data_IF_966402717790
#
_entry.id   IF_966402717790
#
_cell.length_a   1.000
_cell.length_b   1.000
_cell.length_c   1.000
_cell.angle_alpha   90.00
_cell.angle_beta   90.00
_cell.angle_gamma   90.00
#
_symmetry.space_group_name_H-M   'P 1'
#
loop_
_entity.id
_entity.type
_entity.pdbx_description
1 polymer ?
#
# COMPACT_ATOMS: atom_id res chain seq x y z
N UNK A 1 -12.42 -8.39 29.70
CA UNK A 1 -12.77 -6.33 29.50
C UNK A 1 -11.80 -5.41 29.45
N UNK A 2 -11.57 -5.46 28.19
CA UNK A 2 -10.45 -4.99 27.63
C UNK A 2 -10.84 -3.27 27.06
N UNK A 3 -11.34 -2.27 27.79
CA UNK A 3 -11.96 -1.66 27.55
C UNK A 3 -10.24 -0.25 26.95
N UNK A 4 -10.84 -0.39 25.66
CA UNK A 4 -9.77 0.89 24.67
C UNK A 4 -10.26 2.11 24.95
N UNK A 5 -9.54 2.72 25.87
CA UNK A 5 -9.46 3.91 26.55
C UNK A 5 -8.54 4.71 25.39
N UNK A 6 -9.57 4.28 23.87
CA UNK A 6 -8.69 5.54 22.84
C UNK A 6 -9.20 6.79 22.92
N UNK A 7 -8.30 7.72 23.47
CA UNK A 7 -8.43 9.02 23.19
C UNK A 7 -8.84 9.32 22.14
N UNK A 8 -10.10 10.30 21.69
CA UNK A 8 -10.64 10.92 20.70
C UNK A 8 -9.27 12.29 20.80
N UNK A 9 -8.98 12.36 19.49
CA UNK A 9 -7.37 13.37 18.87
C UNK A 9 -8.14 14.41 19.14
N UNK A 10 -7.82 15.57 20.18
CA UNK A 10 -8.06 16.81 20.23
C UNK A 10 -8.02 17.32 19.14
N UNK A 11 -8.61 18.39 19.07
CA UNK A 11 -8.54 19.39 17.79
C UNK A 11 -7.81 18.54 16.33
N UNK A 12 -8.39 17.61 15.58
CA UNK A 12 -8.16 17.30 14.55
C UNK A 12 -8.44 18.42 13.28
N UNK A 13 -9.09 19.65 13.32
CA UNK A 13 -8.97 20.51 12.43
C UNK A 13 -7.75 21.17 12.49
N UNK A 14 -7.70 21.89 13.20
CA UNK A 14 -5.78 22.14 13.45
C UNK A 14 -4.71 21.58 13.19
N UNK A 15 -4.96 20.55 13.58
CA UNK A 15 -3.88 19.23 13.20
C UNK A 15 -4.05 19.04 11.38
N UNK A 16 -5.35 19.18 11.02
CA UNK A 16 -5.46 19.23 9.66
C UNK A 16 -4.79 20.69 8.75
N UNK A 17 -5.32 21.50 9.19
CA UNK A 17 -4.47 22.69 8.80
C UNK A 17 -2.98 22.70 8.24
N UNK A 18 -2.42 22.11 9.99
CA UNK A 18 -1.26 22.33 9.74
C UNK A 18 -0.41 21.42 9.19
N UNK A 19 -0.63 20.35 8.67
CA UNK A 19 -1.19 19.25 7.86
C UNK A 19 -0.76 19.82 6.22
N UNK A 20 -1.79 20.50 6.50
CA UNK A 20 -1.91 21.26 4.75
C UNK A 20 -1.09 22.33 4.39
N UNK A 21 -0.36 22.68 5.28
CA UNK A 21 0.62 24.03 5.20
C UNK A 21 1.85 23.21 5.49
N UNK A 22 2.17 22.18 5.94
CA UNK A 22 3.21 21.16 5.76
C UNK A 22 4.34 20.30 4.97
N UNK A 23 5.11 21.18 4.25
CA UNK A 23 5.67 20.19 2.73
C UNK A 23 7.10 19.59 3.40
N UNK A 24 7.38 19.88 4.57
CA UNK A 24 8.64 18.75 5.30
C UNK A 24 7.98 18.28 5.66
N UNK A 25 7.02 17.17 6.46
CA UNK A 25 6.40 16.30 7.40
C UNK A 25 7.23 15.16 6.55
N UNK A 26 7.90 13.82 7.64
CA UNK A 26 8.40 12.85 6.71
C UNK A 26 7.50 11.55 7.25
N UNK A 27 7.30 11.78 8.93
CA UNK A 27 6.49 11.05 9.84
C UNK A 27 5.48 11.55 10.40
N UNK A 28 4.28 10.70 10.62
CA UNK A 28 2.95 10.97 11.32
C UNK A 28 2.75 10.16 12.33
N UNK A 29 2.25 10.09 13.37
CA UNK A 29 1.85 8.92 14.16
C UNK A 29 0.86 9.61 14.74
N UNK A 30 -0.72 8.72 14.77
CA UNK A 30 -1.95 8.93 15.19
C UNK A 30 -1.88 8.07 16.51
N UNK A 31 -1.25 7.03 16.31
CA UNK A 31 -1.21 5.75 17.32
C UNK A 31 -2.25 5.92 18.59
N UNK A 32 -3.14 5.00 19.24
CA UNK A 32 -3.55 5.09 20.23
C UNK A 32 -4.83 6.31 20.40
N UNK A 33 -5.37 6.84 19.23
CA UNK A 33 -6.06 7.87 19.12
C UNK A 33 -7.25 6.77 18.34
N UNK A 34 -8.56 7.21 18.77
CA UNK A 34 -9.66 6.67 17.53
C UNK A 34 -9.69 7.90 17.06
N UNK A 35 -9.65 7.41 15.24
CA UNK A 35 -10.41 8.00 13.59
C UNK A 35 -11.34 7.62 13.65
N UNK A 36 -12.42 8.24 13.80
CA UNK A 36 -13.49 7.71 12.69
C UNK A 36 -13.29 7.69 11.08
N UNK A 37 -14.57 7.27 10.69
CA UNK A 37 -14.21 7.19 9.13
C UNK A 37 -13.83 8.98 8.55
N UNK A 38 -14.88 9.52 8.96
CA UNK A 38 -14.71 11.08 8.41
C UNK A 38 -13.25 11.41 9.09
N UNK A 39 -12.55 10.77 10.34
CA UNK A 39 -11.41 11.46 10.43
C UNK A 39 -10.06 11.31 9.49
N UNK A 40 -10.76 10.00 9.54
CA UNK A 40 -9.24 9.06 8.00
C UNK A 40 -9.49 10.03 6.56
N UNK A 41 -10.79 10.56 6.04
CA UNK A 41 -10.94 10.81 5.24
C UNK A 41 -10.58 12.36 5.10
N UNK A 42 -10.44 13.34 6.23
CA UNK A 42 -9.93 14.55 6.62
C UNK A 42 -8.54 14.22 6.62
N UNK A 43 -8.23 13.44 7.12
CA UNK A 43 -6.42 12.99 7.32
C UNK A 43 -5.78 13.09 5.81
N UNK A 44 -6.75 12.41 4.82
CA UNK A 44 -6.31 11.73 3.06
C UNK A 44 -6.17 13.08 2.77
N UNK A 45 -7.08 13.53 2.59
CA UNK A 45 -6.90 15.47 1.77
C UNK A 45 -6.06 16.17 2.34
N UNK A 46 -5.87 16.48 3.70
CA UNK A 46 -4.65 17.33 4.25
C UNK A 46 -3.61 17.01 3.96
N UNK A 47 -2.96 15.82 4.22
CA UNK A 47 -1.95 14.93 3.50
C UNK A 47 -1.18 14.97 2.56
N UNK A 48 -1.71 14.68 1.55
CA UNK A 48 -2.16 14.37 -0.20
C UNK A 48 -1.42 15.94 -0.61
N UNK A 49 -1.61 16.85 -0.05
CA UNK A 49 -0.84 18.39 -0.21
C UNK A 49 0.11 18.35 0.27
N UNK A 50 1.21 17.74 1.26
CA UNK A 50 2.79 17.77 1.26
C UNK A 50 3.30 17.23 0.99
N UNK A 51 2.84 15.85 -0.06
CA UNK A 51 3.54 15.92 -0.84
C UNK A 51 5.14 15.06 -0.72
N UNK A 52 5.17 14.72 1.28
CA UNK A 52 6.45 13.99 1.30
C UNK A 52 6.45 13.23 2.15
N UNK A 53 5.40 13.06 2.80
CA UNK A 53 4.91 11.81 3.92
C UNK A 53 5.54 10.49 3.77
N UNK A 54 6.37 10.09 4.10
CA UNK A 54 7.47 8.72 4.25
C UNK A 54 7.04 7.63 5.01
N UNK A 55 6.57 7.87 6.37
CA UNK A 55 5.94 7.34 7.54
C UNK A 55 4.55 7.52 8.32
N UNK A 56 3.85 6.31 8.40
CA UNK A 56 2.49 6.82 8.53
C UNK A 56 2.06 5.53 9.43
N UNK A 57 1.91 5.91 10.83
CA UNK A 57 1.79 5.43 11.91
C UNK A 57 0.14 5.56 12.31
N UNK A 58 -0.87 4.64 12.26
CA UNK A 58 -2.19 4.51 12.92
C UNK A 58 -2.31 3.18 13.84
N UNK A 59 -1.12 2.66 14.47
CA UNK A 59 -1.63 1.24 15.41
C UNK A 59 -2.42 1.84 16.52
N UNK A 60 -3.75 1.21 16.85
CA UNK A 60 -4.73 0.87 17.52
C UNK A 60 -5.64 1.89 17.08
N UNK A 61 -6.22 2.39 16.27
CA UNK A 61 -7.08 4.07 16.03
C UNK A 61 -8.52 3.57 15.92
N UNK A 62 -8.89 2.39 16.47
CA UNK A 62 -10.00 1.87 15.78
C UNK A 62 -10.68 1.58 14.64
N UNK A 63 -9.62 1.20 13.08
CA UNK A 63 -9.86 1.52 12.08
C UNK A 63 -11.06 0.06 11.64
N UNK A 64 -11.82 0.75 11.45
CA UNK A 64 -12.89 -0.55 10.68
C UNK A 64 -12.43 -0.92 9.22
N UNK A 65 -13.23 -2.00 8.74
CA UNK A 65 -13.17 -1.96 6.90
C UNK A 65 -13.43 -0.95 6.51
N UNK A 66 -14.22 -0.20 6.58
CA UNK A 66 -14.84 1.40 5.81
C UNK A 66 -13.56 2.03 5.86
N UNK A 67 -13.01 2.51 6.92
CA UNK A 67 -11.96 3.13 7.36
C UNK A 67 -10.64 2.86 6.53
N UNK A 68 -10.46 1.02 6.54
CA UNK A 68 -9.07 0.71 5.46
C UNK A 68 -9.63 0.83 3.99
N UNK A 69 -10.51 0.67 3.97
CA UNK A 69 -10.96 1.34 2.49
C UNK A 69 -10.70 2.45 2.23
N UNK A 70 -10.94 3.43 2.16
CA UNK A 70 -10.66 4.89 2.74
C UNK A 70 -8.99 5.01 2.38
N UNK A 71 -8.32 4.31 3.71
CA UNK A 71 -6.82 4.26 3.19
C UNK A 71 -6.17 3.63 2.12
N UNK A 72 -6.89 2.50 1.29
CA UNK A 72 -6.98 1.63 0.62
C UNK A 72 -6.92 2.81 -0.75
N UNK A 73 -8.02 3.50 -0.57
CA UNK A 73 -8.05 4.63 -2.06
C UNK A 73 -7.23 5.81 -1.64
N UNK A 74 -6.56 6.21 -0.31
CA UNK A 74 -5.88 6.85 -0.73
C UNK A 74 -4.47 7.15 -0.75
N UNK A 75 -4.22 5.77 -0.05
CA UNK A 75 -2.90 5.45 -0.47
C UNK A 75 -2.46 5.46 -2.14
N UNK A 76 -3.34 5.75 -3.17
CA UNK A 76 -2.52 5.73 -4.44
C UNK A 76 -2.42 7.82 -4.76
N UNK A 77 -2.74 8.22 -3.89
CA UNK A 77 -2.08 9.73 -3.58
C UNK A 77 -1.09 9.82 -3.16
N UNK A 78 -0.32 9.07 -1.95
CA UNK A 78 0.64 8.88 -1.33
C UNK A 78 1.61 8.78 -2.14
N UNK A 79 1.96 9.17 -2.74
CA UNK A 79 3.45 8.93 -4.11
C UNK A 79 4.97 8.77 -3.22
N UNK A 80 4.88 9.34 -2.05
CA UNK A 80 6.06 9.15 -1.24
C UNK A 80 6.09 8.47 -0.23
N UNK A 81 4.95 7.91 0.45
CA UNK A 81 4.88 6.90 1.29
C UNK A 81 5.90 5.61 1.45
N UNK A 82 6.34 5.39 2.13
CA UNK A 82 7.36 3.91 2.66
C UNK A 82 6.98 3.04 3.27
N UNK A 83 6.36 3.41 4.78
CA UNK A 83 5.87 2.39 5.54
C UNK A 83 4.86 3.29 6.35
N UNK A 84 3.62 2.05 5.81
CA UNK A 84 2.27 2.48 6.73
C UNK A 84 1.98 1.27 7.99
N UNK A 85 1.66 1.23 9.19
CA UNK A 85 1.75 0.56 10.49
C UNK A 85 0.12 1.16 10.68
N UNK A 86 -0.35 -0.49 10.85
CA UNK A 86 -2.17 -0.75 10.89
C UNK A 86 -2.31 -1.51 12.14
N UNK A 87 -1.58 -1.90 12.52
CA UNK A 87 -1.26 -2.52 14.09
C UNK A 87 -2.73 -2.18 14.86
N UNK A 88 -3.42 -3.25 15.31
CA UNK A 88 -4.27 -3.17 16.42
C UNK A 88 -5.44 -2.58 16.13
N UNK A 89 -6.04 -2.69 14.91
CA UNK A 89 -6.95 -1.77 14.01
C UNK A 89 -8.00 -3.06 14.38
N UNK A 90 -9.29 -3.07 14.60
CA UNK A 90 -10.78 -3.74 14.43
C UNK A 90 -11.15 -4.19 13.12
N UNK A 91 -10.16 -4.28 11.77
CA UNK A 91 -10.71 -4.19 10.46
C UNK A 91 -10.69 -5.69 9.90
N UNK A 92 -11.51 -6.10 9.26
CA UNK A 92 -11.37 -7.42 8.98
C UNK A 92 -10.84 -7.94 7.45
N UNK A 93 -11.26 -8.94 7.01
CA UNK A 93 -10.69 -9.71 5.35
C UNK A 93 -11.25 -8.44 4.20
N UNK A 94 -11.99 -7.77 4.18
CA UNK A 94 -12.81 -6.40 3.22
C UNK A 94 -11.56 -5.68 3.38
N UNK A 95 -10.89 -5.19 4.19
CA UNK A 95 -10.33 -3.79 4.63
C UNK A 95 -8.51 -4.27 4.10
N UNK A 96 -8.52 -5.78 4.37
CA UNK A 96 -7.38 -6.29 4.22
C UNK A 96 -6.97 -6.57 2.93
N UNK A 97 -8.31 -6.97 2.05
CA UNK A 97 -8.23 -7.07 0.66
C UNK A 97 -8.19 -5.66 -0.08
N UNK A 98 -8.54 -5.12 0.51
CA UNK A 98 -8.47 -3.54 -0.40
C UNK A 98 -7.46 -2.80 -0.10
N UNK A 99 -6.19 -3.06 0.88
CA UNK A 99 -5.38 -2.66 1.04
C UNK A 99 -4.41 -3.73 -0.02
N UNK A 100 -4.58 -4.86 0.52
CA UNK A 100 -3.78 -6.01 -0.84
C UNK A 100 -3.48 -5.14 -2.16
N UNK A 101 -4.72 -5.00 -2.31
CA UNK A 101 -4.98 -4.10 -4.13
C UNK A 101 -4.65 -2.95 -4.17
N UNK A 102 -4.59 -2.16 -3.15
CA UNK A 102 -3.66 -0.76 -3.30
C UNK A 102 -2.42 -0.80 -3.09
N UNK A 103 -1.17 -2.05 -2.29
CA UNK A 103 -0.43 -1.94 -1.90
C UNK A 103 0.38 -2.82 -3.35
N UNK A 104 -0.34 -3.21 -4.39
CA UNK A 104 -0.09 -4.11 -5.19
C UNK A 104 0.59 -3.27 -6.71
N UNK A 105 0.08 -1.80 -6.46
CA UNK A 105 0.01 -0.81 -7.08
C UNK A 105 1.05 0.32 -6.86
N UNK A 106 1.08 0.37 -5.78
CA UNK A 106 1.86 1.37 -4.71
C UNK A 106 3.10 1.26 -4.76
N UNK A 107 4.14 1.73 -6.09
CA UNK A 107 5.27 1.53 -6.64
C UNK A 107 6.00 1.87 -5.39
N UNK A 108 6.27 3.07 -4.77
CA UNK A 108 7.27 3.25 -3.70
C UNK A 108 7.31 2.48 -2.06
N UNK A 109 6.08 1.78 -1.86
CA UNK A 109 5.89 1.19 -0.59
C UNK A 109 6.71 0.46 -0.02
N UNK A 110 7.84 0.24 1.08
CA UNK A 110 8.40 -1.04 1.23
C UNK A 110 8.20 -1.76 2.47
N UNK A 111 7.46 -0.81 3.44
CA UNK A 111 6.39 -1.53 4.37
C UNK A 111 5.20 -1.71 4.84
N UNK A 112 4.14 -2.42 4.85
CA UNK A 112 2.94 -2.54 5.51
C UNK A 112 2.78 -3.82 6.33
N UNK A 113 2.13 -2.98 7.73
CA UNK A 113 2.21 -3.68 9.05
C UNK A 113 0.38 -4.06 9.15
N UNK A 114 -0.18 -5.21 8.95
CA UNK A 114 -1.78 -5.44 9.19
C UNK A 114 -2.05 -5.33 10.58
N UNK A 115 -3.07 -5.05 11.10
CA UNK A 115 -3.73 -5.97 12.43
C UNK A 115 -3.62 -7.17 13.36
N UNK A 116 -2.91 -7.47 14.26
CA UNK A 116 -2.82 -8.70 14.82
C UNK A 116 -3.58 -9.46 15.54
N UNK A 117 -4.85 -8.57 15.17
CA UNK A 117 -5.80 -9.32 16.21
C UNK A 117 -7.44 -9.67 16.47
N UNK A 118 -8.09 -9.18 15.14
CA UNK A 118 -9.60 -9.54 15.17
C UNK A 118 -10.28 -10.81 14.19
N UNK A 119 -9.17 -11.69 13.14
CA UNK A 119 -9.79 -12.83 12.42
C UNK A 119 -8.77 -14.08 13.04
N UNK A 120 -9.49 -14.68 12.49
CA UNK A 120 -8.43 -16.39 12.87
C UNK A 120 -7.43 -16.25 12.23
N UNK A 121 -5.86 -16.27 13.07
CA UNK A 121 -4.69 -15.91 12.56
C UNK A 121 -3.70 -16.29 10.90
N UNK A 122 -4.88 -17.34 11.01
CA UNK A 122 -4.28 -17.62 9.51
C UNK A 122 -4.83 -16.85 8.30
N UNK A 123 -6.25 -16.45 8.51
CA UNK A 123 -6.87 -15.70 7.46
C UNK A 123 -6.03 -14.15 7.43
N UNK A 124 -5.73 -13.56 8.23
CA UNK A 124 -5.27 -12.59 8.28
C UNK A 124 -3.65 -12.25 8.12
N UNK A 125 -2.92 -13.74 8.68
CA UNK A 125 -1.50 -13.99 7.96
C UNK A 125 -1.31 -14.11 6.34
N UNK A 126 -2.23 -14.88 5.93
CA UNK A 126 -2.69 -14.82 4.53
C UNK A 126 -2.71 -13.59 3.43
N UNK A 127 -3.12 -12.38 4.17
CA UNK A 127 -3.48 -11.23 3.74
C UNK A 127 -1.60 -10.49 4.29
N UNK A 128 -1.64 -10.37 4.92
CA UNK A 128 0.13 -9.75 5.27
C UNK A 128 1.12 -10.81 4.35
N UNK A 129 0.86 -12.19 4.22
CA UNK A 129 2.03 -12.99 3.23
C UNK A 129 2.02 -12.34 1.38
N UNK A 130 0.29 -11.89 1.29
CA UNK A 130 -0.01 -11.52 -0.17
C UNK A 130 0.56 -10.12 -0.49
N UNK A 131 0.66 -9.41 1.14
CA UNK A 131 1.19 -7.94 1.20
C UNK A 131 2.88 -7.68 0.78
N UNK A 132 3.43 -8.59 1.81
CA UNK A 132 4.76 -8.51 1.64
C UNK A 132 5.15 -9.25 -0.03
N UNK A 133 4.35 -10.19 -0.46
CA UNK A 133 4.64 -10.55 -2.33
C UNK A 133 4.81 -9.42 -2.59
N UNK A 134 3.93 -8.74 -2.66
CA UNK A 134 3.61 -7.14 -3.75
C UNK A 134 5.02 -6.18 -3.15
N UNK A 135 5.18 -5.90 -1.71
CA UNK A 135 6.36 -5.31 -1.45
C UNK A 135 7.44 -5.71 -1.67
N UNK A 136 7.66 -6.96 -2.00
CA UNK A 136 8.99 -7.19 -2.70
C UNK A 136 9.13 -7.16 -3.87
N UNK A 137 7.63 -7.74 -4.42
CA UNK A 137 7.91 -7.95 -6.50
C UNK A 137 7.66 -5.79 -6.70
N UNK A 138 7.46 -5.01 -6.20
CA UNK A 138 7.42 -4.29 -6.00
C UNK A 138 8.88 -3.16 -6.27
N UNK A 139 9.23 -3.97 -4.86
CA UNK A 139 11.03 -3.57 -4.79
C UNK A 139 12.01 -3.90 -5.73
N UNK A 140 11.65 -5.62 -6.41
CA UNK A 140 12.42 -5.69 -6.91
C UNK A 140 12.08 -5.14 -8.90
N UNK A 141 11.19 -4.64 -8.81
CA UNK A 141 10.65 -3.65 -9.77
C UNK A 141 11.50 -2.48 -10.37
N UNK A 142 11.54 -1.74 -9.04
CA UNK A 142 11.68 -0.60 -8.65
C UNK A 142 13.71 -0.86 -9.07
N UNK A 143 13.89 -1.48 -8.48
CA UNK A 143 16.02 -2.52 -8.60
C UNK A 143 16.22 -1.95 -10.28
N UNK A 144 15.19 -3.70 -11.03
CA UNK A 144 15.20 -3.21 -12.08
C UNK A 144 15.52 -2.41 -13.03
N UNK A 145 14.40 -1.30 -12.55
CA UNK A 145 14.12 -0.29 -13.41
C UNK A 145 15.35 1.07 -13.18
N UNK A 146 15.75 1.11 -12.17
CA UNK A 146 16.64 1.92 -11.78
C UNK A 146 18.34 1.44 -12.50
N UNK A 147 18.35 0.13 -12.10
CA UNK A 147 19.43 -0.51 -13.20
C UNK A 147 19.73 -0.29 -14.55
N UNK A 148 18.95 0.00 -15.33
CA UNK A 148 18.43 0.25 -16.49
C UNK A 148 18.08 2.09 -16.98
N UNK A 149 18.57 2.43 -15.88
CA UNK A 149 18.30 4.39 -15.83
C UNK A 149 16.11 4.18 -16.45
N UNK A 150 15.39 3.51 -16.13
CA UNK A 150 14.22 3.96 -16.19
C UNK A 150 13.32 4.20 -15.20
N UNK A 151 12.50 5.22 -15.43
CA UNK A 151 11.94 5.71 -13.62
C UNK A 151 11.02 4.75 -13.61
N UNK A 152 11.11 4.60 -11.84
CA UNK A 152 10.65 3.34 -10.82
C UNK A 152 8.78 3.50 -11.09
N UNK A 153 8.13 4.75 -11.08
CA UNK A 153 7.15 4.90 -11.64
C UNK A 153 6.18 3.85 -12.96
N UNK A 154 7.71 3.63 -13.93
CA UNK A 154 6.76 2.97 -15.04
C UNK A 154 5.93 1.02 -14.21
N UNK A 155 6.93 0.87 -13.25
CA UNK A 155 6.84 -0.75 -12.79
C UNK A 155 5.20 -0.85 -12.74
N UNK A 156 4.30 0.24 -12.09
CA UNK A 156 3.11 0.24 -11.60
C UNK A 156 2.76 -0.22 -13.47
N UNK A 157 3.01 0.25 -13.91
CA UNK A 157 2.39 0.34 -15.43
C UNK A 157 2.61 -1.29 -16.31
N UNK A 158 3.67 -1.57 -15.69
CA UNK A 158 4.39 -2.73 -16.56
C UNK A 158 3.82 -4.06 -15.92
N UNK A 159 4.23 -3.83 -14.28
CA UNK A 159 3.01 -4.66 -13.65
C UNK A 159 1.13 -5.20 -14.26
N UNK A 160 1.21 -3.80 -14.34
CA UNK A 160 -0.57 -4.10 -14.63
C UNK A 160 -0.74 -4.64 -15.95
N UNK A 161 0.00 -4.27 -16.97
CA UNK A 161 -0.11 -4.82 -18.18
C UNK A 161 0.62 -6.15 -18.13
N UNK A 162 1.41 -7.09 -17.30
CA UNK A 162 2.18 -8.06 -17.00
C UNK A 162 0.46 -9.35 -16.97
N UNK A 163 -0.32 -8.98 -16.06
CA UNK A 163 -1.20 -9.15 -15.58
C UNK A 163 -2.32 -9.24 -16.68
N UNK A 164 -2.77 -8.38 -17.37
CA UNK A 164 -3.68 -8.26 -18.02
C UNK A 164 -3.19 -9.13 -19.32
N UNK A 165 -1.69 -9.73 -20.08
CA UNK A 165 -1.73 -10.73 -21.19
C UNK A 165 -1.09 -11.78 -20.47
N UNK A 166 -1.58 -12.36 -19.13
CA UNK A 166 -1.59 -13.55 -18.40
C UNK A 166 -2.88 -13.56 -17.65
N UNK A 167 -3.74 -13.90 -18.99
CA UNK A 167 -5.35 -14.34 -19.00
C UNK A 167 -5.94 -15.08 -19.57
N UNK A 168 -5.97 -16.50 -19.66
CA UNK A 168 -6.51 -17.79 -19.91
C UNK A 168 -7.98 -17.88 -19.21
N UNK A 169 -8.45 -16.92 -18.10
CA UNK A 169 -9.69 -17.61 -17.39
C UNK A 169 -9.76 -18.62 -16.59
N UNK A 170 -8.66 -19.61 -16.62
CA UNK A 170 -8.60 -20.63 -15.54
C UNK A 170 -7.64 -20.94 -14.73
N UNK A 171 -7.50 -20.67 -13.55
CA UNK A 171 -6.59 -21.10 -12.13
C UNK A 171 -5.94 -20.03 -11.94
N UNK A 172 -6.05 -19.46 -10.72
CA UNK A 172 -4.98 -18.78 -9.74
C UNK A 172 -4.44 -19.65 -8.81
N UNK A 173 -3.63 -20.49 -9.30
CA UNK A 173 -2.50 -21.16 -8.76
C UNK A 173 -1.10 -20.85 -8.54
N UNK A 174 -0.41 -20.33 -7.85
CA UNK A 174 0.96 -19.71 -7.59
C UNK A 174 1.44 -20.95 -8.07
N UNK A 175 2.57 -20.43 -9.32
CA UNK A 175 3.67 -21.54 -10.31
C UNK A 175 4.17 -22.58 -9.43
N UNK A 176 4.17 -23.77 -9.64
CA UNK A 176 5.41 -24.76 -8.96
C UNK A 176 6.49 -23.98 -9.54
N UNK A 177 7.65 -24.42 -8.66
CA UNK A 177 8.74 -23.50 -8.50
C UNK A 177 10.27 -24.26 -9.48
N UNK A 178 9.86 -24.91 -10.62
CA UNK A 178 10.65 -25.53 -11.54
C UNK A 178 11.34 -24.74 -12.52
N UNK A 179 10.42 -23.73 -13.49
CA UNK A 179 10.74 -23.47 -14.56
C UNK A 179 10.60 -21.38 -14.76
N UNK A 180 10.56 -20.97 -13.79
CA UNK A 180 10.33 -19.72 -13.42
C UNK A 180 11.78 -18.67 -13.88
N UNK A 181 12.74 -19.06 -14.12
CA UNK A 181 13.40 -18.68 -14.25
C UNK A 181 13.55 -18.06 -16.19
N UNK A 182 13.89 -18.83 -16.64
CA UNK A 182 13.67 -18.24 -17.86
C UNK A 182 12.51 -17.27 -18.66
N UNK A 183 11.32 -17.83 -18.62
CA UNK A 183 9.97 -17.15 -19.01
C UNK A 183 9.95 -15.99 -17.89
N UNK A 184 10.30 -15.53 -16.78
CA UNK A 184 9.64 -14.60 -16.29
C UNK A 184 11.12 -13.32 -16.55
N UNK A 185 12.39 -14.20 -17.14
CA UNK A 185 12.99 -13.00 -17.27
C UNK A 185 12.99 -12.53 -19.06
N UNK A 186 12.02 -13.49 -19.84
CA UNK A 186 11.74 -13.19 -21.38
C UNK A 186 10.65 -11.72 -21.06
N UNK A 187 9.30 -11.91 -20.12
CA UNK A 187 8.15 -11.52 -20.39
C UNK A 187 8.53 -10.21 -19.92
N UNK A 188 9.60 -9.49 -18.70
CA UNK A 188 10.10 -8.64 -18.72
C UNK A 188 11.06 -8.29 -19.16
N UNK A 189 11.68 -8.50 -20.10
CA UNK A 189 12.71 -8.02 -21.42
C UNK A 189 11.76 -8.06 -22.56
N UNK A 190 10.15 -8.03 -22.66
CA UNK A 190 9.16 -8.04 -23.46
C UNK A 190 8.39 -6.71 -23.08
N UNK A 191 8.02 -6.80 -22.18
CA UNK A 191 7.52 -5.80 -21.56
C UNK A 191 8.17 -4.30 -21.58
N UNK A 192 9.50 -4.40 -21.60
CA UNK A 192 10.36 -3.32 -21.67
C UNK A 192 10.78 -2.74 -23.02
N UNK A 193 10.27 -3.86 -23.93
CA UNK A 193 10.95 -3.53 -25.56
C UNK A 193 9.58 -2.95 -26.13
N UNK A 194 8.55 -3.09 -25.61
CA UNK A 194 7.37 -2.32 -26.39
C UNK A 194 7.58 -0.68 -26.64
N UNK A 195 6.52 -0.52 -28.00
CA UNK A 195 7.00 0.51 -29.00
C UNK A 195 7.22 1.95 -28.78
N UNK A 196 6.50 1.69 -27.01
CA UNK A 196 6.83 3.13 -26.20
C UNK A 196 8.60 3.73 -26.27
N UNK A 197 9.54 2.78 -25.80
CA UNK A 197 11.14 2.73 -25.57
C UNK A 197 11.53 3.54 -26.90
N UNK A 198 11.42 3.47 -28.03
CA UNK A 198 11.60 3.87 -29.56
C UNK A 198 11.18 5.11 -30.04
N UNK A 199 10.13 5.82 -29.64
CA UNK A 199 9.97 7.05 -30.37
C UNK A 199 11.24 8.16 -29.81
N UNK A 200 12.42 8.00 -30.28
CA UNK A 200 13.27 8.88 -31.02
C UNK A 200 12.76 10.07 -32.67
#
# INVERSE_FOLDING_TARGET
NYRYRTEVLPDLPVLMGALQANCSLRKLSLSGHYLCEQDVSSLSCSISTSGMLQELCLTNCGLNDTSACILAMWLYELSSLKRLYLKDNPFGSVGARELCEAVKIHWELEEVLLPGTTMSKKRMQKWQEMIEFYLILNAGGRRLLREHNFPTSLWAQVLARAEQTCWDGSSFMPLKHDNIQSAQSDIIYHLLQGPAALSR
#
